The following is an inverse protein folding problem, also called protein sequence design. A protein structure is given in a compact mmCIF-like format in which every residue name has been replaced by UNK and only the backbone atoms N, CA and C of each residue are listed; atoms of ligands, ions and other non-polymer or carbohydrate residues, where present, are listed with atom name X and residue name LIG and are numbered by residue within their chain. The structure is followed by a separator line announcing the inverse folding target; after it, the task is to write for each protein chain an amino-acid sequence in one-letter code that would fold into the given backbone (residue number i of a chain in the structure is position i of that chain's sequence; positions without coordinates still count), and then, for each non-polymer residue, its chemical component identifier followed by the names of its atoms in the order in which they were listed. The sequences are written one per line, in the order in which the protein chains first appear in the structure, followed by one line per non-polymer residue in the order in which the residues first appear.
data_IF_090485002855
#
_entry.id   IF_090485002855
#
_cell.length_a   1.000
_cell.length_b   1.000
_cell.length_c   1.000
_cell.angle_alpha   90.00
_cell.angle_beta   90.00
_cell.angle_gamma   90.00
#
_symmetry.space_group_name_H-M   'P 1'
#
loop_
_entity.id
_entity.type
_entity.pdbx_description
1 polymer ?
#
# COMPACT_ATOMS: atom_id res chain seq x y z
N UNK A 1 -7.20 -3.09 1.63
CA UNK A 1 -5.65 -2.35 1.50
C UNK A 1 -4.88 -3.54 1.29
N UNK A 2 -3.58 -3.95 1.88
CA UNK A 2 -2.38 -4.56 1.71
C UNK A 2 -3.40 -6.33 1.30
N UNK A 3 -3.33 -6.70 2.62
CA UNK A 3 -4.13 -7.78 3.10
C UNK A 3 -4.95 -8.41 1.76
N UNK A 4 -5.70 -7.85 1.11
CA UNK A 4 -6.18 -8.26 -0.21
C UNK A 4 -5.68 -8.49 -1.14
N UNK A 5 -4.71 -7.42 -1.46
CA UNK A 5 -3.84 -7.58 -2.27
C UNK A 5 -2.93 -8.74 -2.54
N UNK A 6 -2.50 -8.98 -1.54
CA UNK A 6 -1.56 -9.91 -1.11
C UNK A 6 -2.32 -11.38 -0.96
N UNK A 7 -3.72 -11.70 -0.24
CA UNK A 7 -4.88 -12.24 -0.87
C UNK A 7 -4.75 -12.77 -2.43
N UNK A 8 -5.14 -11.72 -3.16
CA UNK A 8 -4.92 -12.12 -4.91
C UNK A 8 -3.71 -12.89 -5.46
N UNK A 9 -2.55 -12.06 -4.74
CA UNK A 9 -1.43 -12.71 -5.42
C UNK A 9 -1.46 -13.87 -4.98
N UNK A 10 -1.93 -14.60 -3.82
CA UNK A 10 -1.53 -15.99 -2.98
C UNK A 10 -2.61 -16.98 -4.50
N UNK A 11 -3.53 -16.30 -4.62
CA UNK A 11 -4.55 -16.98 -5.55
C UNK A 11 -3.85 -17.43 -6.77
N UNK A 12 -2.77 -16.26 -7.22
CA UNK A 12 -2.26 -16.62 -8.23
C UNK A 12 -1.24 -17.57 -8.23
N UNK A 13 -0.82 -18.17 -7.39
CA UNK A 13 0.36 -18.47 -6.84
C UNK A 13 1.55 -17.91 -6.44
N UNK A 14 1.85 -16.66 -6.20
CA UNK A 14 2.23 -15.74 -5.21
C UNK A 14 2.95 -15.97 -4.36
N UNK A 15 3.60 -16.08 -3.64
CA UNK A 15 4.53 -15.95 -2.45
C UNK A 15 4.10 -14.48 -1.98
N UNK A 16 3.58 -15.04 -0.55
CA UNK A 16 3.30 -13.15 0.02
C UNK A 16 3.97 -13.43 1.73
N UNK A 17 4.41 -12.26 1.84
CA UNK A 17 4.56 -11.78 3.31
C UNK A 17 3.72 -10.79 3.82
N UNK A 18 2.95 -10.46 4.88
CA UNK A 18 2.13 -9.05 5.32
C UNK A 18 3.32 -8.98 6.73
N UNK A 19 4.04 -7.73 6.58
CA UNK A 19 3.91 -6.69 7.76
C UNK A 19 3.22 -6.06 8.09
N UNK A 20 2.33 -6.05 9.54
CA UNK A 20 0.96 -5.99 10.11
C UNK A 20 1.15 -5.67 11.55
N UNK A 21 0.61 -5.04 12.59
CA UNK A 21 0.16 -4.65 13.81
C UNK A 21 -1.32 -5.07 14.17
N UNK A 22 -1.15 -6.30 14.75
CA UNK A 22 -2.28 -6.38 15.58
C UNK A 22 -2.31 -6.94 16.90
N UNK A 23 -3.73 -6.62 17.45
CA UNK A 23 -3.67 -6.43 18.77
C UNK A 23 -3.82 -8.31 19.50
N UNK A 24 -3.61 -8.01 20.81
CA UNK A 24 -4.07 -9.72 21.23
C UNK A 24 -5.36 -9.57 21.60
N UNK A 25 -6.21 -9.70 20.54
CA UNK A 25 -7.33 -9.97 21.05
C UNK A 25 -8.15 -10.92 19.70
N UNK A 26 -9.78 -11.08 19.55
CA UNK A 26 -10.46 -12.31 19.19
C UNK A 26 -10.44 -11.46 17.68
N UNK A 27 -10.03 -10.24 17.31
CA UNK A 27 -10.30 -9.83 15.85
C UNK A 27 -8.67 -9.73 15.09
N UNK A 28 -7.77 -10.04 16.04
CA UNK A 28 -5.88 -9.72 15.68
C UNK A 28 -6.16 -11.78 15.44
N UNK A 29 -6.64 -12.42 16.29
CA UNK A 29 -6.78 -13.74 16.34
C UNK A 29 -7.29 -14.39 14.82
N UNK A 30 -8.10 -13.85 14.73
CA UNK A 30 -9.23 -14.10 13.23
C UNK A 30 -8.29 -13.76 12.04
N UNK A 31 -7.79 -12.42 12.02
CA UNK A 31 -7.35 -11.82 10.81
C UNK A 31 -5.85 -12.50 10.94
N UNK A 32 -5.04 -13.18 11.54
CA UNK A 32 -3.44 -13.80 11.33
C UNK A 32 -4.16 -15.06 11.16
N UNK A 33 -5.31 -15.66 11.61
CA UNK A 33 -5.94 -17.31 10.98
C UNK A 33 -5.96 -16.94 9.23
N UNK A 34 -6.91 -16.07 9.63
CA UNK A 34 -7.29 -15.85 7.80
C UNK A 34 -6.24 -15.64 6.34
N UNK A 35 -4.80 -15.07 7.25
CA UNK A 35 -3.90 -15.21 6.52
C UNK A 35 -3.30 -16.27 6.80
N UNK A 36 -3.16 -16.87 7.36
CA UNK A 36 -2.47 -18.02 7.13
C UNK A 36 -3.34 -19.18 6.48
N UNK A 37 -4.30 -19.35 6.77
CA UNK A 37 -5.49 -20.40 5.71
C UNK A 37 -4.95 -19.73 4.03
N UNK A 38 -4.60 -18.59 3.75
CA UNK A 38 -4.40 -18.61 2.40
C UNK A 38 -2.76 -18.47 2.25
N UNK A 39 -1.92 -18.96 2.78
CA UNK A 39 -0.06 -19.22 2.90
C UNK A 39 0.36 -18.06 3.35
N UNK A 40 -0.32 -16.83 3.28
CA UNK A 40 0.55 -15.18 4.10
C UNK A 40 1.06 -15.67 5.01
N UNK A 41 2.30 -15.16 5.37
CA UNK A 41 3.38 -15.83 6.40
C UNK A 41 2.98 -13.94 7.07
N UNK A 42 3.42 -14.08 8.10
CA UNK A 42 3.16 -12.90 8.86
C UNK A 42 4.56 -12.66 9.94
N UNK A 43 4.53 -11.33 10.04
CA UNK A 43 5.19 -10.91 11.28
C UNK A 43 4.81 -11.08 13.12
N UNK A 44 3.58 -11.36 13.03
CA UNK A 44 2.67 -11.52 14.34
C UNK A 44 2.57 -12.40 15.04
N UNK A 45 3.47 -13.41 15.19
CA UNK A 45 3.25 -14.50 16.35
C UNK A 45 4.24 -14.02 17.43
N UNK A 46 5.00 -12.64 17.30
CA UNK A 46 6.05 -12.27 18.69
C UNK A 46 5.56 -10.61 18.97
N UNK A 47 4.88 -10.21 17.83
CA UNK A 47 5.17 -8.74 18.35
C UNK A 47 3.74 -8.28 18.34
N UNK A 48 2.57 -9.27 18.91
CA UNK A 48 1.10 -8.39 19.22
C UNK A 48 1.17 -8.11 20.74
N UNK A 49 0.64 -7.04 20.96
CA UNK A 49 0.45 -6.23 22.21
C UNK A 49 -1.24 -6.12 22.20
N UNK A 50 -0.96 -6.12 24.26
CA UNK A 50 -2.37 -5.49 24.57
C UNK A 50 -3.29 -4.19 24.20
N UNK A 51 -4.10 -4.30 23.53
CA UNK A 51 -5.23 -3.21 23.04
C UNK A 51 -6.35 -4.00 22.32
N UNK A 52 -6.55 -2.82 20.84
CA UNK A 52 -7.43 -3.20 20.48
C UNK A 52 -7.06 -3.48 18.72
N UNK A 53 -7.32 -4.17 18.27
CA UNK A 53 -6.96 -4.22 16.80
C UNK A 53 -7.72 -3.64 15.89
N UNK A 54 -7.09 -3.19 14.82
CA UNK A 54 -7.95 -2.10 14.01
C UNK A 54 -9.34 -2.61 12.92
N UNK A 55 -10.06 -1.88 13.45
CA UNK A 55 -11.42 -2.03 12.31
C UNK A 55 -11.96 -1.18 11.47
N UNK A 56 -12.63 -1.78 10.80
CA UNK A 56 -13.09 -0.27 9.67
C UNK A 56 -14.61 -0.68 9.36
N UNK A 57 -16.01 0.01 9.60
CA UNK A 57 -17.17 -0.45 9.83
C UNK A 57 -17.45 0.53 8.26
N UNK A 58 -17.76 -0.37 7.00
CA UNK A 58 -17.93 0.49 5.88
C UNK A 58 -19.27 0.26 5.67
N UNK A 59 -20.12 1.37 5.25
CA UNK A 59 -21.73 1.40 4.75
C UNK A 59 -21.55 1.93 3.19
N UNK A 60 -22.38 1.13 2.72
CA UNK A 60 -22.94 1.68 1.61
C UNK A 60 -24.22 1.86 1.02
N UNK A 61 -24.27 2.77 0.34
CA UNK A 61 -25.18 3.47 0.15
C UNK A 61 -26.07 2.54 -0.96
N UNK A 62 -27.43 3.45 -1.48
CA UNK A 62 -28.03 2.66 -2.41
C UNK A 62 -27.49 2.98 -4.17
N UNK A 63 -26.49 4.06 -4.19
CA UNK A 63 -25.55 4.21 -5.30
C UNK A 63 -24.46 3.83 -5.43
N UNK A 64 -23.84 2.54 -4.51
CA UNK A 64 -22.89 1.60 -4.52
C UNK A 64 -21.74 2.45 -3.83
N UNK A 65 -22.21 3.85 -3.13
CA UNK A 65 -20.88 4.95 -2.99
C UNK A 65 -20.59 4.12 -1.45
N UNK A 66 -19.58 4.18 -0.99
CA UNK A 66 -18.87 3.64 0.34
C UNK A 66 -17.99 4.88 1.18
N UNK A 67 -19.09 4.91 2.39
CA UNK A 67 -18.43 5.67 3.82
C UNK A 67 -17.70 4.57 4.93
N UNK A 68 -16.42 5.20 4.63
CA UNK A 68 -16.24 4.12 5.78
C UNK A 68 -15.42 4.92 7.17
N UNK A 69 -16.02 4.33 8.23
CA UNK A 69 -15.39 4.40 9.54
C UNK A 69 -14.08 3.49 10.22
N UNK A 70 -12.95 3.98 10.15
CA UNK A 70 -11.85 3.45 10.44
C UNK A 70 -11.57 3.95 11.75
N UNK A 71 -11.53 3.02 12.66
CA UNK A 71 -10.78 2.58 13.93
C UNK A 71 -9.53 1.98 13.64
N UNK A 72 -8.29 2.96 13.81
CA UNK A 72 -7.21 1.69 13.28
C UNK A 72 -6.60 0.98 14.65
N UNK A 73 -6.78 1.42 15.89
CA UNK A 73 -6.48 0.56 17.04
C UNK A 73 -4.70 1.04 16.70
N UNK A 74 -4.23 -0.34 17.30
CA UNK A 74 -2.74 -1.22 17.33
C UNK A 74 -2.59 -0.69 16.38
N UNK A 75 -2.93 -0.71 14.90
CA UNK A 75 -2.11 -0.67 13.44
C UNK A 75 -1.78 0.68 13.74
N UNK A 76 -2.40 2.11 14.53
CA UNK A 76 -1.92 3.53 14.63
C UNK A 76 -0.20 3.15 14.68
N UNK A 77 -0.08 2.96 15.27
CA UNK A 77 1.34 2.53 16.02
C UNK A 77 2.74 1.77 15.45
N UNK A 78 2.61 1.44 13.99
CA UNK A 78 3.07 0.25 12.91
C UNK A 78 3.99 1.50 12.96
N UNK A 79 5.64 0.50 12.90
CA UNK A 79 6.46 1.07 13.22
C UNK A 79 7.43 0.26 12.30
N UNK A 80 9.12 0.60 12.54
CA UNK A 80 10.20 -0.79 11.81
C UNK A 80 9.85 -1.61 12.57
N UNK A 81 9.62 -1.91 13.59
CA UNK A 81 9.95 -3.37 14.74
C UNK A 81 8.78 -4.06 13.87
N UNK A 82 7.81 -3.69 13.16
CA UNK A 82 6.87 -4.63 12.28
C UNK A 82 7.71 -5.29 11.16
N UNK A 83 8.60 -4.59 10.44
CA UNK A 83 9.33 -4.91 9.66
C UNK A 83 10.17 -6.04 9.54
N UNK A 84 10.07 -7.27 9.03
CA UNK A 84 10.89 -8.21 8.79
C UNK A 84 11.56 -8.32 7.87
N UNK A 85 13.35 -7.56 8.03
CA UNK A 85 14.02 -7.33 7.16
C UNK A 85 15.14 -8.68 6.63
N UNK A 86 14.79 -9.77 7.35
CA UNK A 86 15.15 -11.28 6.57
C UNK A 86 14.21 -11.51 5.44
N UNK A 87 12.98 -11.51 5.57
CA UNK A 87 11.94 -11.73 5.18
C UNK A 87 11.69 -10.73 3.54
N UNK A 88 12.17 -9.79 3.80
CA UNK A 88 12.67 -8.58 2.69
C UNK A 88 13.22 -8.61 1.74
N UNK A 89 14.84 -9.11 2.41
CA UNK A 89 16.15 -9.70 2.11
C UNK A 89 15.34 -11.01 0.99
N UNK A 90 14.05 -11.88 1.15
CA UNK A 90 13.68 -12.92 0.23
C UNK A 90 12.85 -12.43 -0.85
N UNK A 91 12.18 -11.30 -0.94
CA UNK A 91 11.16 -10.71 -1.25
C UNK A 91 12.06 -9.97 -3.05
N UNK A 92 11.01 -10.58 -3.70
CA UNK A 92 11.33 -10.02 -5.12
C UNK A 92 10.75 -8.22 -5.31
N UNK A 93 9.97 -8.05 -4.65
CA UNK A 93 9.07 -6.56 -4.20
C UNK A 93 8.77 -6.49 -2.79
N UNK A 94 9.15 -5.12 -2.51
CA UNK A 94 8.47 -4.33 -1.53
C UNK A 94 7.13 -3.65 -1.95
N UNK A 95 5.58 -3.78 -1.38
CA UNK A 95 4.75 -3.37 -1.42
C UNK A 95 4.02 -2.27 -0.69
N UNK A 96 4.27 -1.13 -1.26
CA UNK A 96 3.97 0.04 -0.07
C UNK A 96 2.58 0.80 0.11
N UNK A 97 1.98 0.63 0.97
CA UNK A 97 0.44 1.38 0.87
C UNK A 97 0.51 2.70 1.14
N UNK A 98 -0.18 3.85 0.56
CA UNK A 98 -0.43 5.33 0.90
C UNK A 98 -0.80 5.37 1.94
N UNK A 99 -1.72 4.43 2.56
CA UNK A 99 -2.49 5.27 3.97
C UNK A 99 -1.54 5.39 4.88
N UNK A 100 -0.16 4.31 5.12
CA UNK A 100 0.88 4.73 5.94
C UNK A 100 1.72 5.85 6.18
N UNK A 101 1.51 6.88 5.36
CA UNK A 101 1.91 8.02 5.26
C UNK A 101 0.76 9.20 6.33
N UNK A 102 -0.04 8.63 6.73
CA UNK A 102 -1.06 9.36 8.08
C UNK A 102 -0.58 9.45 9.68
N UNK A 103 0.79 8.45 9.78
CA UNK A 103 1.63 7.73 10.79
C UNK A 103 2.52 8.65 11.44
N UNK A 104 2.85 9.60 11.01
CA UNK A 104 4.62 9.56 11.61
C UNK A 104 5.33 8.70 11.57
N UNK A 105 5.59 7.88 12.60
CA UNK A 105 5.92 6.36 12.71
C UNK A 105 5.88 5.06 11.75
N UNK A 106 5.06 5.06 10.78
CA UNK A 106 4.59 4.27 10.09
C UNK A 106 5.48 4.95 8.72
N UNK A 107 5.32 6.58 8.23
CA UNK A 107 5.75 6.94 7.34
C UNK A 107 7.66 6.92 7.41
N UNK A 108 7.97 6.93 8.47
CA UNK A 108 9.20 6.84 9.31
C UNK A 108 9.60 5.54 8.24
N UNK A 109 8.84 4.12 9.01
CA UNK A 109 9.17 2.54 8.51
C UNK A 109 9.26 2.74 7.35
N UNK A 110 8.46 3.28 6.68
CA UNK A 110 8.22 3.06 5.33
C UNK A 110 9.76 3.25 4.43
N UNK A 111 9.89 4.67 4.94
CA UNK A 111 11.05 5.63 4.32
C UNK A 111 12.19 4.35 4.44
N UNK A 112 12.74 3.72 5.46
CA UNK A 112 13.67 3.37 6.34
C UNK A 112 13.61 1.51 5.05
N UNK A 113 12.16 0.84 5.21
CA UNK A 113 12.13 -0.27 4.49
C UNK A 113 12.28 -0.18 2.65
N UNK A 114 12.05 1.15 2.41
CA UNK A 114 12.05 1.24 0.91
C UNK A 114 13.62 1.61 0.66
N UNK A 115 14.80 2.56 1.46
CA UNK A 115 15.85 2.60 1.18
C UNK A 115 16.30 1.16 1.27
N UNK A 116 16.23 -0.09 2.37
CA UNK A 116 17.14 -1.13 2.50
C UNK A 116 16.39 -1.89 1.46
N UNK A 117 15.27 -1.94 0.90
CA UNK A 117 15.01 -2.46 -0.38
C UNK A 117 15.67 -1.98 -1.74
N UNK A 118 15.73 -0.68 -1.68
CA UNK A 118 17.18 0.11 -3.03
C UNK A 118 18.40 -0.73 -3.22
N UNK A 119 18.74 -0.39 -1.66
CA UNK A 119 20.18 -1.00 -1.25
C UNK A 119 20.16 -2.56 -1.71
N UNK A 120 19.68 -3.30 -1.60
CA UNK A 120 19.54 -4.55 -1.75
C UNK A 120 18.89 -4.52 -3.20
N UNK A 121 18.84 -3.99 -3.67
CA UNK A 121 18.57 -4.52 -5.07
C UNK A 121 16.71 -5.24 -5.01
N UNK A 122 16.19 -5.05 -4.47
CA UNK A 122 14.69 -5.21 -4.31
C UNK A 122 13.82 -4.03 -4.87
N UNK A 123 12.71 -4.44 -5.74
CA UNK A 123 12.25 -3.31 -6.55
C UNK A 123 11.04 -3.36 -5.82
N UNK A 124 11.07 -1.42 -5.76
CA UNK A 124 9.89 -1.20 -4.83
C UNK A 124 8.48 -1.08 -5.51
N UNK A 125 7.37 -1.40 -4.99
CA UNK A 125 6.07 -0.97 -5.84
C UNK A 125 4.95 -0.44 -4.58
N UNK A 126 4.23 0.94 -4.88
CA UNK A 126 3.36 1.82 -3.98
C UNK A 126 2.23 1.79 -4.58
N UNK A 127 1.54 1.96 -3.94
CA UNK A 127 -0.24 2.60 -4.37
C UNK A 127 -0.12 3.90 -3.51
N UNK A 128 -0.93 4.71 -4.19
CA UNK A 128 -1.32 6.00 -3.94
C UNK A 128 -2.54 5.89 -2.46
N UNK A 129 -3.50 4.90 -2.74
CA UNK A 129 -4.49 3.82 -1.83
C UNK A 129 -6.03 5.25 -2.03
N UNK A 130 -5.55 6.35 -1.52
CA UNK A 130 -6.90 6.88 -1.64
C UNK A 130 -6.63 8.23 -1.71
N UNK A 131 -7.15 9.57 -2.55
CA UNK A 131 -7.46 10.52 -2.90
C UNK A 131 -7.21 11.41 -1.95
N UNK A 132 -7.51 11.40 -0.78
CA UNK A 132 -7.38 11.70 0.43
C UNK A 132 -5.87 11.95 1.10
N UNK A 133 -5.13 10.68 0.83
CA UNK A 133 -3.74 11.05 1.07
C UNK A 133 -2.97 12.19 0.29
N UNK A 134 -3.17 12.32 -1.10
CA UNK A 134 -2.93 13.68 -1.66
C UNK A 134 -3.41 14.74 -0.97
N UNK A 135 -4.88 14.91 -1.01
CA UNK A 135 -5.32 16.37 -0.58
C UNK A 135 -5.10 16.11 0.08
N UNK A 136 -4.67 15.88 1.58
CA UNK A 136 -4.54 16.27 2.75
C UNK A 136 -2.71 15.63 3.58
N UNK A 137 -2.38 14.99 2.46
CA UNK A 137 -0.71 14.66 2.89
C UNK A 137 -0.03 14.17 1.47
N UNK A 138 -0.19 15.12 0.95
CA UNK A 138 1.28 14.82 -0.69
C UNK A 138 2.37 15.34 -0.19
N UNK A 139 2.85 15.79 1.06
CA UNK A 139 4.07 16.01 1.36
C UNK A 139 4.96 14.86 1.65
N UNK A 140 4.00 13.98 2.79
CA UNK A 140 4.31 12.74 3.36
C UNK A 140 4.07 11.84 1.97
N UNK A 141 3.10 11.74 0.96
CA UNK A 141 3.36 10.87 -0.08
C UNK A 141 5.12 11.19 -1.01
N UNK A 142 5.21 12.28 -1.27
CA UNK A 142 6.47 12.98 -1.80
C UNK A 142 7.61 12.16 -0.99
N UNK A 143 7.53 12.39 0.34
CA UNK A 143 8.77 12.46 1.20
C UNK A 143 8.84 10.73 0.96
N UNK A 144 7.94 9.71 0.74
CA UNK A 144 7.72 7.97 0.81
C UNK A 144 8.22 7.80 -0.43
N UNK A 145 7.50 8.49 -1.62
CA UNK A 145 7.83 8.61 -3.22
C UNK A 145 9.60 8.73 -3.23
N UNK A 146 10.15 9.93 -2.53
CA UNK A 146 11.16 10.38 -2.62
C UNK A 146 11.80 10.01 -4.16
N UNK A 147 12.56 9.54 -4.73
CA UNK A 147 13.31 9.08 -5.82
C UNK A 147 12.26 8.80 -7.14
N UNK A 148 11.62 7.74 -6.85
CA UNK A 148 10.67 7.12 -7.52
C UNK A 148 10.38 5.50 -7.18
N UNK A 149 9.51 5.36 -7.34
CA UNK A 149 9.05 3.53 -7.32
C UNK A 149 9.79 2.42 -8.66
N UNK A 150 9.82 1.24 -8.43
CA UNK A 150 9.79 0.23 -9.68
C UNK A 150 8.24 0.20 -10.53
N UNK A 151 7.24 0.42 -9.40
CA UNK A 151 5.51 0.40 -10.03
C UNK A 151 5.05 0.82 -9.13
N UNK A 152 4.03 1.74 -9.98
CA UNK A 152 2.73 2.65 -9.25
C UNK A 152 1.52 1.92 -8.95
N UNK A 153 0.49 2.11 -8.34
CA UNK A 153 -0.88 1.57 -8.65
C UNK A 153 -1.47 3.02 -8.59
N UNK A 154 -2.35 3.63 -9.15
CA UNK A 154 -3.19 4.55 -8.66
C UNK A 154 -4.64 4.70 -9.75
N UNK A 155 -5.72 5.73 -8.99
CA UNK A 155 -6.70 5.46 -9.81
C UNK A 155 -6.13 6.64 -10.85
N UNK A 156 -7.35 7.30 -11.56
CA UNK A 156 -7.18 8.62 -12.73
C UNK A 156 -7.24 10.01 -11.89
N UNK A 157 -8.43 10.21 -10.72
CA UNK A 157 -8.35 11.12 -9.48
C UNK A 157 -6.84 11.25 -8.88
N UNK A 158 -6.72 10.31 -8.46
CA UNK A 158 -4.95 10.18 -7.88
C UNK A 158 -4.06 10.91 -8.03
N UNK A 159 -3.40 10.52 -9.45
CA UNK A 159 -2.64 11.03 -10.31
C UNK A 159 -2.60 11.82 -10.99
N UNK A 160 -4.03 12.41 -10.97
CA UNK A 160 -4.41 14.28 -11.49
C UNK A 160 -3.89 15.11 -10.31
N UNK A 161 -3.98 14.79 -8.91
CA UNK A 161 -4.54 15.19 -7.56
C UNK A 161 -2.45 15.44 -7.37
N UNK A 162 -2.02 14.43 -7.52
CA UNK A 162 -0.53 14.01 -7.51
C UNK A 162 0.58 15.00 -7.99
N UNK A 163 0.22 14.95 -9.42
CA UNK A 163 0.58 15.85 -10.32
C UNK A 163 0.11 17.17 -10.50
N UNK A 164 -0.85 17.22 -10.06
CA UNK A 164 -1.54 19.04 -9.93
C UNK A 164 -2.00 19.75 -11.47
N UNK A 165 -2.41 18.73 -11.78
CA UNK A 165 -3.07 19.56 -12.97
C UNK A 165 -4.52 18.65 -13.20
N UNK A 166 -5.57 18.76 -14.07
CA UNK A 166 -6.56 17.63 -14.65
C UNK A 166 -6.71 17.04 -15.75
N UNK A 167 -5.72 17.63 -16.73
CA UNK A 167 -5.26 16.32 -18.03
C UNK A 167 -4.58 15.34 -17.51
N UNK A 168 -5.48 14.57 -18.29
CA UNK A 168 -5.02 13.09 -18.06
C UNK A 168 -3.68 12.52 -18.29
N UNK A 169 -3.25 12.96 -19.69
CA UNK A 169 -2.57 12.57 -20.35
C UNK A 169 -0.63 13.38 -19.72
N UNK A 170 -1.10 14.56 -19.53
CA UNK A 170 -0.10 15.40 -18.74
C UNK A 170 -0.23 14.39 -17.50
N UNK A 171 -0.65 14.48 -16.53
CA UNK A 171 -0.99 13.61 -15.07
C UNK A 171 -0.01 12.25 -15.41
N UNK A 172 -0.21 11.71 -16.33
CA UNK A 172 0.45 10.27 -17.00
C UNK A 172 1.80 10.59 -17.18
N UNK A 173 2.30 11.69 -17.72
CA UNK A 173 3.70 11.87 -18.25
C UNK A 173 4.44 12.25 -17.14
N UNK A 174 3.97 13.73 -16.61
CA UNK A 174 4.68 13.99 -14.75
C UNK A 174 4.79 12.21 -13.97
N UNK A 175 4.03 11.37 -14.12
CA UNK A 175 4.27 10.36 -13.36
C UNK A 175 5.63 9.42 -13.74
N UNK A 176 5.82 9.49 -15.09
CA UNK A 176 7.21 8.88 -15.74
C UNK A 176 8.36 9.21 -14.85
N UNK A 177 8.25 10.36 -14.02
CA UNK A 177 9.27 10.69 -13.57
C UNK A 177 9.39 9.89 -12.16
N UNK A 178 8.52 9.60 -11.36
CA UNK A 178 8.86 9.08 -10.42
C UNK A 178 8.29 7.77 -10.30
N UNK A 179 7.66 6.64 -11.20
CA UNK A 179 7.60 5.68 -11.63
C UNK A 179 8.34 5.11 -12.43
N UNK A 180 8.89 3.83 -12.70
CA UNK A 180 9.47 3.03 -13.86
C UNK A 180 8.07 1.99 -14.79
N UNK A 181 7.41 1.98 -13.85
CA UNK A 181 5.92 1.10 -14.74
C UNK A 181 5.53 1.82 -13.89
N UNK A 182 3.85 1.87 -14.31
CA UNK A 182 2.45 1.94 -13.24
C UNK A 182 1.05 1.84 -14.17
N UNK A 183 0.23 1.37 -13.10
CA UNK A 183 -0.74 1.34 -13.34
C UNK A 183 -2.25 2.10 -12.86
N UNK A 184 -2.75 2.41 -13.63
CA UNK A 184 -3.91 3.78 -13.25
C UNK A 184 -5.21 3.45 -14.11
N UNK A 185 -6.03 2.92 -13.13
CA UNK A 185 -7.39 2.74 -13.28
C UNK A 185 -7.98 3.69 -13.36
N UNK A 186 -9.44 3.57 -13.96
CA UNK A 186 -10.23 4.81 -14.79
C UNK A 186 -11.57 4.43 -14.69
N UNK A 187 -12.02 3.81 -13.71
CA UNK A 187 -13.18 3.16 -13.45
C UNK A 187 -13.65 2.58 -14.65
N UNK A 188 -15.13 2.75 -15.30
CA UNK A 188 -15.28 2.43 -16.39
C UNK A 188 -14.57 2.55 -18.08
N UNK A 189 -13.86 3.20 -17.99
CA UNK A 189 -12.88 3.69 -18.78
C UNK A 189 -11.71 2.86 -18.73
N UNK A 190 -11.75 1.77 -18.21
CA UNK A 190 -11.03 0.85 -18.21
C UNK A 190 -9.73 0.81 -17.11
N UNK A 191 -8.56 1.02 -17.70
CA UNK A 191 -7.17 1.41 -17.54
C UNK A 191 -6.10 1.80 -18.01
N UNK A 192 -4.97 2.45 -17.63
CA UNK A 192 -3.88 2.70 -18.84
C UNK A 192 -2.37 2.01 -17.74
N UNK A 193 -1.69 1.55 -18.62
CA UNK A 193 -0.80 1.23 -18.07
C UNK A 193 0.36 1.40 -18.89
N UNK A 194 1.63 1.53 -18.10
CA UNK A 194 3.55 1.94 -18.84
C UNK A 194 4.25 1.04 -18.54
N UNK A 195 4.76 0.33 -19.32
CA UNK A 195 5.73 -0.94 -19.17
C UNK A 195 7.62 -0.27 -18.59
N UNK A 196 7.35 1.10 -18.73
CA UNK A 196 8.64 1.54 -18.83
C UNK A 196 9.33 2.14 -20.20
N UNK A 197 8.68 1.76 -21.18
CA UNK A 197 9.01 2.16 -22.29
C UNK A 197 7.54 2.99 -23.27
N UNK A 198 6.80 1.98 -23.69
CA UNK A 198 5.27 2.32 -24.03
C UNK A 198 3.85 2.00 -23.21
N UNK A 199 3.23 3.10 -23.96
CA UNK A 199 2.04 2.67 -23.28
C UNK A 199 1.17 1.18 -23.37
N UNK A 200 0.57 0.60 -22.76
CA UNK A 200 -0.45 -0.87 -23.30
C UNK A 200 -1.67 -0.58 -22.91
N UNK A 201 -2.40 -1.00 -24.06
CA UNK A 201 -4.11 -0.89 -23.67
C UNK A 201 -4.37 -1.81 -23.30
#
# INVERSE_FOLDING_TARGET
SCANTLYALSQFGGNAFLSCKVANDETGDFYINELGNQTIKTNTDSLREEGTTGRCIVMISPDAERTMHTFLGVSETVSEEEIDFDAVKQSEYVYIEGYLVTSPCAKAAVIELKKFAETNHIKTAMTFSDPAMLEYFLDNVNDVLGTGVDLLFCNEKEVKLWAGVDDFDEACEKMKSKAKQFAITRGADGARLFDGNDYIA
#
